data_IF_435311421432
#
_entry.id   IF_435311421432
#
_cell.length_a   1.000
_cell.length_b   1.000
_cell.length_c   1.000
_cell.angle_alpha   90.00
_cell.angle_beta   90.00
_cell.angle_gamma   90.00
#
_symmetry.space_group_name_H-M   'P 1'
#
loop_
_entity.id
_entity.type
_entity.pdbx_description
1 polymer ?
#
# COMPACT_ATOMS: atom_id res chain seq x y z
N UNK A 1 -5.47 -2.46 -17.93
CA UNK A 1 -4.24 -3.36 -18.40
C UNK A 1 -4.46 -4.91 -17.97
N UNK A 2 -3.71 -5.73 -18.54
CA UNK A 2 -4.47 -7.34 -17.67
C UNK A 2 -3.98 -7.03 -16.18
N UNK A 3 -4.65 -7.46 -14.96
CA UNK A 3 -4.17 -7.06 -13.73
C UNK A 3 -2.98 -8.37 -13.67
N UNK A 4 -2.15 -7.92 -12.85
CA UNK A 4 -1.16 -9.09 -12.42
C UNK A 4 -1.38 -9.51 -10.93
N UNK A 5 -1.03 -10.47 -10.26
CA UNK A 5 -0.92 -11.10 -8.96
C UNK A 5 0.35 -11.13 -8.53
N UNK A 6 0.81 -10.81 -7.81
CA UNK A 6 2.00 -11.12 -7.05
C UNK A 6 1.39 -11.68 -5.17
N UNK A 7 2.74 -12.33 -4.59
CA UNK A 7 2.30 -13.06 -3.50
C UNK A 7 3.47 -13.09 -2.41
N UNK A 8 3.22 -13.49 -1.18
CA UNK A 8 4.36 -13.48 -0.10
C UNK A 8 3.53 -14.59 0.81
N UNK A 9 4.05 -15.60 1.44
CA UNK A 9 3.61 -16.06 2.59
C UNK A 9 4.25 -15.53 3.81
N UNK A 10 3.66 -14.94 4.99
CA UNK A 10 4.02 -14.81 5.67
C UNK A 10 3.69 -15.11 7.32
N UNK A 11 4.17 -15.35 8.29
CA UNK A 11 4.18 -16.27 9.72
C UNK A 11 3.67 -15.26 10.12
N UNK A 12 1.76 -15.31 10.46
CA UNK A 12 1.11 -14.48 11.12
C UNK A 12 -0.08 -14.87 10.84
N UNK A 13 -0.69 -15.18 11.66
CA UNK A 13 -2.35 -14.96 11.75
C UNK A 13 -3.14 -14.01 10.75
N UNK A 14 -3.76 -14.20 10.01
CA UNK A 14 -4.36 -13.79 8.88
C UNK A 14 -5.20 -12.25 9.22
N UNK A 15 -5.91 -12.47 10.80
CA UNK A 15 -6.15 -11.34 11.14
C UNK A 15 -5.25 -10.04 11.60
N UNK A 16 -4.09 -10.37 12.00
CA UNK A 16 -3.21 -9.54 12.48
C UNK A 16 -2.89 -8.88 11.37
N UNK A 17 -2.00 -9.59 9.78
CA UNK A 17 -1.85 -9.23 8.63
C UNK A 17 -3.12 -8.36 8.11
N UNK A 18 -3.92 -8.25 8.42
CA UNK A 18 -5.60 -7.75 7.68
C UNK A 18 -5.36 -6.56 8.45
N UNK A 19 -5.19 -6.83 9.73
CA UNK A 19 -5.16 -5.38 10.56
C UNK A 19 -4.56 -4.55 10.28
N UNK A 20 -3.04 -5.07 10.02
CA UNK A 20 -2.14 -3.91 9.84
C UNK A 20 -2.38 -3.74 8.43
N UNK A 21 -2.46 -3.97 7.26
CA UNK A 21 -2.94 -3.66 5.82
C UNK A 21 -3.77 -2.90 6.16
N UNK A 22 -5.11 -3.05 6.37
CA UNK A 22 -6.44 -2.14 6.57
C UNK A 22 -6.44 -0.76 7.36
N UNK A 23 -5.29 -0.82 7.97
CA UNK A 23 -4.64 0.88 8.49
C UNK A 23 -3.61 1.24 7.81
N UNK A 24 -3.88 2.54 6.72
CA UNK A 24 -3.10 3.32 6.11
C UNK A 24 -1.95 3.64 6.38
N UNK A 25 -2.13 3.64 8.12
CA UNK A 25 -0.83 4.96 8.70
C UNK A 25 0.15 3.70 8.91
N UNK A 26 0.00 2.32 8.92
CA UNK A 26 1.03 1.50 8.70
C UNK A 26 1.56 1.40 7.48
N UNK A 27 0.86 2.03 6.58
CA UNK A 27 1.75 1.68 4.43
C UNK A 27 3.08 1.88 4.65
N UNK A 28 3.69 3.38 5.29
CA UNK A 28 4.76 3.68 4.46
C UNK A 28 5.72 2.51 5.40
N UNK A 29 5.82 1.99 6.24
CA UNK A 29 6.62 0.98 6.85
C UNK A 29 7.26 -0.20 5.87
N UNK A 30 6.43 -0.49 4.89
CA UNK A 30 6.80 -1.34 3.83
C UNK A 30 6.28 -1.35 2.39
N UNK A 31 6.60 0.32 2.11
CA UNK A 31 5.98 0.90 0.47
C UNK A 31 6.74 1.78 0.44
N UNK A 32 7.55 2.72 1.77
CA UNK A 32 8.63 3.93 1.74
C UNK A 32 9.27 4.07 0.19
N UNK A 33 9.95 2.39 -0.05
CA UNK A 33 10.95 2.15 -1.08
C UNK A 33 10.48 2.95 -2.29
N UNK A 34 8.96 3.39 -2.49
CA UNK A 34 8.27 3.62 -3.62
C UNK A 34 7.35 4.91 -3.87
N UNK A 35 6.39 5.02 -2.57
CA UNK A 35 5.80 5.59 -1.94
C UNK A 35 6.41 7.00 -1.21
N UNK A 36 7.03 8.01 -1.84
CA UNK A 36 7.44 9.33 -1.00
C UNK A 36 6.44 9.98 -0.67
N UNK A 37 6.85 11.01 0.41
CA UNK A 37 6.22 12.34 0.73
C UNK A 37 4.51 11.74 1.35
N UNK A 38 4.27 10.00 1.67
CA UNK A 38 3.28 10.18 2.18
C UNK A 38 2.80 10.70 3.29
N UNK A 39 1.33 10.52 3.08
CA UNK A 39 0.02 11.82 4.07
C UNK A 39 -0.85 10.63 4.30
N UNK A 40 -1.74 10.68 5.28
CA UNK A 40 -3.07 10.43 5.51
C UNK A 40 -4.50 11.47 4.94
N UNK A 41 -4.51 11.39 4.27
CA UNK A 41 -5.84 12.04 3.30
C UNK A 41 -6.86 12.87 4.05
N UNK A 42 -7.29 11.48 5.50
CA UNK A 42 -8.28 11.67 6.25
C UNK A 42 -8.41 11.09 7.69
N UNK A 43 -9.05 11.61 8.24
CA UNK A 43 -8.33 11.21 9.88
C UNK A 43 -8.83 9.75 10.24
N UNK A 44 -9.80 9.24 9.73
CA UNK A 44 -9.93 7.50 10.07
C UNK A 44 -8.60 7.13 8.70
N UNK A 45 -7.84 6.18 9.57
CA UNK A 45 -6.93 6.14 8.82
C UNK A 45 -7.28 4.39 8.34
N UNK A 46 -8.47 3.74 9.07
CA UNK A 46 -8.47 2.23 8.68
C UNK A 46 -9.66 2.11 8.40
N UNK A 47 -10.10 0.88 7.79
CA UNK A 47 -11.40 0.43 6.87
C UNK A 47 -11.66 1.69 5.63
N UNK A 48 -13.29 1.21 5.99
CA UNK A 48 -13.85 2.45 4.62
C UNK A 48 -13.80 3.65 4.49
N UNK A 49 -12.98 3.88 3.23
CA UNK A 49 -13.01 5.27 3.23
C UNK A 49 -11.81 6.09 3.83
N UNK A 50 -10.97 4.97 4.42
CA UNK A 50 -9.52 5.35 4.82
C UNK A 50 -8.75 5.89 3.38
N UNK A 51 -8.21 6.98 3.68
CA UNK A 51 -7.37 7.26 2.59
C UNK A 51 -6.14 8.01 2.96
N UNK A 52 -5.10 7.78 1.86
CA UNK A 52 -4.15 8.58 1.55
C UNK A 52 -3.11 9.21 0.71
N UNK A 53 -2.58 10.07 0.63
CA UNK A 53 -1.77 10.97 -0.89
C UNK A 53 -0.41 10.28 -0.17
N UNK A 54 0.16 10.42 -1.88
CA UNK A 54 1.56 10.08 -1.80
C UNK A 54 2.28 10.25 -3.32
N UNK A 55 3.89 10.36 -3.23
CA UNK A 55 4.30 10.57 -4.73
C UNK A 55 4.94 9.45 -5.01
N UNK A 56 4.59 8.78 -6.13
CA UNK A 56 5.25 7.46 -6.69
C UNK A 56 6.37 8.12 -7.34
N UNK A 57 7.66 7.40 -6.85
CA UNK A 57 9.04 7.27 -7.71
C UNK A 57 8.92 6.89 -9.00
N UNK A 58 7.96 6.77 -9.91
CA UNK A 58 7.82 6.17 -11.11
C UNK A 58 8.93 6.34 -11.99
N UNK A 59 9.24 5.48 -13.29
CA UNK A 59 10.58 5.87 -14.17
C UNK A 59 10.58 6.51 -14.90
N UNK A 60 9.03 6.86 -15.15
CA UNK A 60 8.99 8.25 -16.33
C UNK A 60 8.69 9.55 -15.64
N UNK A 61 9.42 10.01 -14.37
CA UNK A 61 9.26 10.97 -13.90
C UNK A 61 8.13 10.72 -12.62
N UNK A 62 8.60 11.22 -10.88
CA UNK A 62 7.15 11.33 -10.33
C UNK A 62 5.75 11.92 -10.09
N UNK A 63 5.18 10.64 -10.08
CA UNK A 63 3.33 11.27 -10.00
C UNK A 63 3.25 11.34 -8.74
N UNK A 64 2.26 12.38 -8.56
CA UNK A 64 0.95 12.10 -7.34
C UNK A 64 -0.05 11.17 -7.57
N UNK A 65 0.29 10.47 -6.53
CA UNK A 65 -0.98 9.37 -6.68
C UNK A 65 -1.96 9.34 -5.02
N UNK A 66 -2.87 9.18 -5.19
CA UNK A 66 -4.04 9.41 -3.73
C UNK A 66 -4.80 7.54 -4.12
N UNK A 67 -4.31 6.54 -2.48
CA UNK A 67 -5.61 5.69 -2.81
C UNK A 67 -6.65 5.76 -1.58
N UNK A 68 -7.85 5.12 -2.11
CA UNK A 68 -8.87 4.85 -0.74
C UNK A 68 -9.09 3.72 -0.84
N UNK A 69 -9.93 3.31 0.66
CA UNK A 69 -9.95 1.69 0.77
C UNK A 69 -11.49 1.82 0.49
N UNK A 70 -11.85 1.13 -0.45
CA UNK A 70 -13.06 0.93 -1.18
C UNK A 70 -14.60 -0.01 -0.21
N UNK A 71 -13.49 -1.25 -0.05
CA UNK A 71 -14.54 -2.40 0.52
C UNK A 71 -13.32 -2.99 1.27
N UNK A 72 -13.67 -3.64 2.71
CA UNK A 72 -13.48 -4.23 3.64
C UNK A 72 -14.63 -5.43 4.03
N UNK A 73 -13.38 -6.52 4.09
CA UNK A 73 -13.94 -8.14 4.26
C UNK A 73 -13.26 -8.34 5.52
N UNK A 74 -13.58 -8.16 6.88
CA UNK A 74 -12.30 -8.62 7.32
C UNK A 74 -12.85 -10.56 7.75
N UNK A 75 -11.66 -10.89 7.87
CA UNK A 75 -10.12 -11.20 7.61
C UNK A 75 -9.91 -11.21 6.48
N UNK A 76 -10.29 -11.74 5.21
CA UNK A 76 -10.28 -11.82 4.24
C UNK A 76 -10.13 -11.36 2.95
N UNK A 77 -10.43 -9.77 2.70
CA UNK A 77 -10.34 -9.07 1.67
C UNK A 77 -10.33 -7.68 2.00
N UNK A 78 -9.59 -6.70 0.80
CA UNK A 78 -9.42 -5.29 0.96
C UNK A 78 -9.38 -4.95 -0.15
N UNK A 79 -10.14 -4.20 -0.98
CA UNK A 79 -10.43 -3.23 -2.12
C UNK A 79 -9.83 -1.98 -2.00
N UNK A 80 -8.55 -1.50 -2.58
CA UNK A 80 -8.43 -0.17 -2.40
C UNK A 80 -8.98 0.38 -4.37
N UNK A 81 -8.63 2.01 -4.07
CA UNK A 81 -9.38 2.33 -5.76
C UNK A 81 -7.92 3.14 -5.24
N UNK A 82 -7.58 3.63 -6.71
CA UNK A 82 -6.19 4.55 -6.87
C UNK A 82 -6.47 5.40 -7.86
N UNK A 83 -6.06 6.75 -7.86
CA UNK A 83 -5.95 7.85 -9.06
C UNK A 83 -4.26 8.47 -9.09
N UNK A 84 -4.00 8.39 -9.93
CA UNK A 84 -2.72 8.80 -10.27
C UNK A 84 -2.30 9.81 -11.82
N UNK A 85 -1.31 10.17 -11.32
CA UNK A 85 -0.89 10.77 -12.79
C UNK A 85 -1.54 12.73 -12.71
N UNK A 86 -1.05 13.43 -13.81
CA UNK A 86 -1.91 14.71 -13.85
C UNK A 86 -3.23 15.07 -13.15
N UNK A 87 -3.77 15.41 -12.13
CA UNK A 87 -5.28 15.76 -11.83
C UNK A 87 -6.03 14.41 -11.92
N UNK A 88 -4.96 13.25 -11.02
CA UNK A 88 -5.70 11.97 -11.11
C UNK A 88 -6.38 11.29 -12.19
N UNK A 89 -6.04 11.35 -13.64
CA UNK A 89 -6.69 11.19 -14.39
C UNK A 89 -6.63 9.85 -14.57
N UNK A 90 -5.57 9.11 -14.40
CA UNK A 90 -5.09 7.50 -14.54
C UNK A 90 -6.02 6.90 -13.21
N UNK A 91 -6.85 5.94 -13.27
CA UNK A 91 -7.65 5.28 -12.23
C UNK A 91 -6.01 3.64 -12.05
N UNK A 92 -6.46 2.99 -10.65
CA UNK A 92 -6.15 2.02 -10.65
C UNK A 92 -6.75 1.19 -9.28
N UNK A 93 -6.97 0.01 -9.33
CA UNK A 93 -7.44 -0.90 -8.16
C UNK A 93 -6.82 -1.92 -7.82
N UNK A 94 -6.44 -2.22 -6.40
CA UNK A 94 -5.63 -3.26 -5.49
C UNK A 94 -6.58 -3.93 -4.75
N UNK A 95 -6.52 -5.47 -5.02
CA UNK A 95 -7.16 -6.24 -4.37
C UNK A 95 -6.07 -6.66 -3.36
N UNK A 96 -6.16 -6.78 -2.14
CA UNK A 96 -5.34 -7.85 -1.38
C UNK A 96 -6.72 -8.66 -0.67
N UNK A 97 -5.86 -9.99 -0.62
CA UNK A 97 -6.29 -11.43 -0.42
C UNK A 97 -5.35 -12.14 0.61
N UNK A 98 -6.53 -12.47 1.79
CA UNK A 98 -5.68 -13.18 3.19
C UNK A 98 -6.06 -14.56 2.69
N UNK A 99 -5.00 -15.45 2.51
CA UNK A 99 -5.73 -17.29 2.51
C UNK A 99 -4.47 -17.39 3.79
N UNK A 100 -5.68 -17.92 4.59
CA UNK A 100 -5.36 -18.77 5.81
C UNK A 100 -4.25 -20.19 4.87
N UNK A 101 -3.08 -20.36 5.19
CA UNK A 101 -2.27 -21.63 4.83
C UNK A 101 -2.11 -22.75 6.41
N UNK A 102 -2.30 -21.94 7.82
CA UNK A 102 -2.40 -22.74 8.65
C UNK A 102 -2.86 -21.78 10.04
N UNK A 103 -3.24 -22.41 10.99
CA UNK A 103 -3.21 -20.93 12.00
C UNK A 103 -2.28 -19.66 12.61
N UNK A 104 -0.95 -20.39 12.00
CA UNK A 104 -0.35 -19.21 11.95
C UNK A 104 0.80 -18.38 10.59
N UNK A 105 -0.04 -19.08 9.59
CA UNK A 105 0.22 -18.78 8.50
C UNK A 105 -0.59 -18.57 7.48
N UNK A 106 -0.39 -17.25 6.87
CA UNK A 106 -1.19 -16.79 5.57
C UNK A 106 0.14 -16.30 4.31
N UNK A 107 -1.25 -16.77 3.51
CA UNK A 107 -0.64 -16.64 2.08
C UNK A 107 -1.37 -14.76 1.88
N UNK A 108 -0.57 -14.09 1.74
CA UNK A 108 -0.74 -12.48 0.81
C UNK A 108 -1.25 -12.89 -0.46
N UNK A 109 -1.97 -12.60 -0.72
CA UNK A 109 -2.32 -11.93 -2.45
C UNK A 109 -2.94 -10.70 -2.78
N UNK A 110 -1.92 -10.07 -3.70
CA UNK A 110 -2.09 -8.72 -4.07
C UNK A 110 -1.93 -8.52 -5.54
N UNK A 111 -3.36 -8.36 -5.94
CA UNK A 111 -4.06 -8.01 -7.15
C UNK A 111 -3.41 -6.93 -7.91
N UNK A 112 -2.87 -6.08 -8.77
CA UNK A 112 -3.16 -4.92 -9.27
C UNK A 112 -3.66 -4.93 -10.79
N UNK A 113 -4.41 -3.86 -11.04
CA UNK A 113 -4.43 -3.19 -12.43
C UNK A 113 -4.70 -1.68 -12.71
N UNK A 114 -4.32 -1.31 -13.87
CA UNK A 114 -4.65 0.38 -14.12
C UNK A 114 -5.61 0.54 -14.98
N UNK A 115 -5.94 2.01 -15.02
CA UNK A 115 -7.26 1.92 -16.45
C UNK A 115 -6.14 3.52 -16.70
N UNK A 116 -5.50 3.22 -17.75
CA UNK A 116 -4.85 4.65 -18.36
C UNK A 116 -6.19 5.34 -19.33
N UNK A 117 -5.81 6.93 -18.98
CA UNK A 117 -7.12 7.47 -19.35
C UNK A 117 -6.66 7.81 -21.04
N UNK A 118 -5.27 7.69 -20.95
CA UNK A 118 -4.58 8.31 -22.88
C UNK A 118 -3.97 7.35 -23.39
N UNK A 119 -3.98 6.85 -24.84
CA UNK A 119 -3.33 6.46 -25.68
C UNK A 119 -1.37 6.31 -25.19
N UNK A 120 -1.28 7.68 -25.25
CA UNK A 120 0.03 7.65 -24.58
C UNK A 120 0.50 7.13 -23.14
N UNK A 121 -0.97 7.67 -22.25
CA UNK A 121 -0.47 6.64 -20.64
C UNK A 121 -0.33 5.22 -21.12
N UNK A 122 -1.33 4.65 -21.93
CA UNK A 122 -1.18 3.55 -22.64
C UNK A 122 0.34 2.93 -22.84
N UNK A 123 0.54 3.26 -23.52
CA UNK A 123 2.14 3.37 -24.27
C UNK A 123 3.05 3.23 -23.12
N UNK A 124 3.46 4.54 -22.55
CA UNK A 124 3.67 4.64 -21.42
C UNK A 124 4.20 3.21 -20.13
N UNK A 125 2.66 2.85 -20.46
CA UNK A 125 2.72 1.47 -19.13
C UNK A 125 2.72 0.24 -19.59
N UNK A 126 2.66 -0.01 -21.16
CA UNK A 126 3.60 -1.08 -21.49
C UNK A 126 4.60 -1.47 -21.62
N UNK A 127 5.42 0.13 -21.75
CA UNK A 127 7.10 0.22 -22.07
C UNK A 127 7.78 0.20 -20.71
N UNK A 128 7.06 -0.47 -19.51
CA UNK A 128 7.96 -0.30 -18.26
C UNK A 128 6.81 -0.41 -17.09
N UNK A 129 6.34 0.48 -17.12
CA UNK A 129 5.32 0.88 -15.99
C UNK A 129 4.75 -0.49 -15.22
N UNK A 130 4.20 -0.98 -15.96
CA UNK A 130 3.94 -2.73 -15.69
C UNK A 130 4.53 -3.87 -14.59
N UNK A 131 5.98 -3.81 -15.24
CA UNK A 131 7.40 -4.39 -14.98
C UNK A 131 7.61 -3.49 -13.55
N UNK A 132 7.76 -2.89 -13.56
CA UNK A 132 8.42 -1.31 -12.14
C UNK A 132 7.00 -1.89 -11.17
N UNK A 133 5.70 -1.52 -10.99
CA UNK A 133 4.78 -1.63 -10.38
C UNK A 133 4.52 -2.87 -9.96
N UNK A 134 5.06 -3.98 -11.02
CA UNK A 134 5.12 -5.28 -10.51
C UNK A 134 6.15 -5.54 -9.33
N UNK A 135 7.20 -5.19 -9.60
CA UNK A 135 8.96 -4.97 -8.93
C UNK A 135 8.28 -4.43 -7.49
N UNK A 136 7.60 -3.53 -7.42
CA UNK A 136 7.31 -2.48 -6.56
C UNK A 136 6.74 -3.13 -5.43
N UNK A 137 5.67 -3.82 -5.76
CA UNK A 137 4.58 -4.82 -5.05
C UNK A 137 4.80 -6.19 -4.71
N UNK A 138 6.23 -6.74 -5.16
CA UNK A 138 6.56 -7.84 -4.66
C UNK A 138 7.65 -7.65 -3.70
N UNK A 139 8.36 -6.36 -4.05
CA UNK A 139 8.99 -6.18 -2.76
C UNK A 139 8.37 -5.39 -1.17
N UNK A 140 7.31 -4.41 -1.43
CA UNK A 140 6.27 -4.53 -0.86
C UNK A 140 5.95 -5.74 0.39
N UNK A 141 5.52 -6.68 -0.46
CA UNK A 141 5.07 -8.08 0.31
C UNK A 141 6.07 -8.55 0.62
N UNK A 142 7.56 -8.64 0.51
CA UNK A 142 8.27 -8.82 1.03
C UNK A 142 8.63 -7.86 1.86
N UNK A 143 8.60 -6.90 2.50
CA UNK A 143 8.73 -5.99 3.50
C UNK A 143 7.51 -6.30 4.63
N UNK A 144 6.57 -5.82 3.90
CA UNK A 144 5.87 -6.41 4.54
C UNK A 144 5.85 -7.89 5.71
N UNK A 145 6.17 -9.28 4.72
CA UNK A 145 6.93 -10.27 5.57
C UNK A 145 8.12 -9.97 6.57
N UNK A 146 9.02 -9.33 6.18
CA UNK A 146 10.21 -9.07 7.09
C UNK A 146 9.15 -8.35 8.28
N UNK A 147 8.62 -7.33 8.32
CA UNK A 147 8.29 -6.63 9.90
C UNK A 147 7.51 -7.56 10.26
N UNK A 148 6.71 -8.69 10.40
CA UNK A 148 5.51 -9.75 10.93
C UNK A 148 7.30 -10.87 11.13
N UNK A 149 8.08 -11.09 10.45
CA UNK A 149 8.90 -12.28 10.97
C UNK A 149 9.94 -11.26 12.18
N UNK A 150 10.63 -10.48 11.76
CA UNK A 150 11.76 -9.38 12.60
C UNK A 150 10.95 -8.67 13.73
N UNK A 151 9.91 -8.07 13.76
CA UNK A 151 9.40 -7.31 14.76
C UNK A 151 8.68 -7.62 15.59
N UNK A 152 8.98 -9.04 16.34
CA UNK A 152 8.31 -8.99 17.53
C UNK A 152 7.88 -8.67 18.74
N UNK A 153 9.01 -7.56 18.70
CA UNK A 153 9.87 -6.62 19.92
C UNK A 153 9.37 -4.85 19.69
N UNK A 154 9.17 -4.31 18.58
CA UNK A 154 9.14 -3.42 18.46
C UNK A 154 7.96 -2.62 17.99
N UNK A 155 7.14 -1.56 18.55
CA UNK A 155 6.21 -0.59 17.91
C UNK A 155 6.41 -0.42 16.43
N UNK A 156 5.80 -1.08 15.46
CA UNK A 156 5.42 -1.03 14.51
C UNK A 156 4.92 0.60 13.98
N UNK A 157 6.52 1.25 12.70
CA UNK A 157 6.28 2.63 12.25
C UNK A 157 4.91 2.88 11.67
N UNK A 158 4.25 3.96 12.21
CA UNK A 158 3.02 4.47 12.17
C UNK A 158 3.15 5.70 11.55
N UNK A 159 2.36 6.14 10.29
CA UNK A 159 2.13 7.51 9.90
C UNK A 159 1.32 8.59 10.31
N UNK A 160 1.56 9.94 10.74
CA UNK A 160 0.34 10.56 11.46
C UNK A 160 -0.08 11.34 10.77
N UNK A 161 -1.62 11.98 10.56
CA UNK A 161 -2.17 12.98 10.03
C UNK A 161 -1.10 13.97 9.81
N UNK A 162 -1.32 14.82 8.61
CA UNK A 162 -0.37 16.11 8.62
C UNK A 162 -0.49 17.27 10.00
N UNK A 163 0.79 17.26 10.46
CA UNK A 163 1.56 18.20 11.28
C UNK A 163 1.85 17.09 12.76
N UNK A 164 2.17 15.95 12.70
CA UNK A 164 2.62 15.20 13.91
C UNK A 164 3.28 13.87 13.36
N UNK A 165 4.90 13.62 13.24
CA UNK A 165 5.22 12.72 13.11
C UNK A 165 5.88 12.52 14.43
N UNK A 166 5.52 11.31 15.24
CA UNK A 166 6.06 11.08 16.19
C UNK A 166 7.44 10.77 16.68
N UNK A 167 7.95 10.54 15.50
CA UNK A 167 9.49 10.37 15.81
C UNK A 167 10.17 11.56 15.22
N UNK A 168 10.01 12.56 15.14
CA UNK A 168 10.18 13.95 14.83
C UNK A 168 9.55 14.84 15.25
N UNK A 169 8.37 14.61 16.19
CA UNK A 169 7.92 15.51 16.93
C UNK A 169 8.70 16.52 18.03
N UNK A 170 8.95 17.54 18.10
CA UNK A 170 9.45 18.30 19.42
C UNK A 170 9.25 17.64 20.98
N UNK A 171 9.73 16.54 21.26
CA UNK A 171 9.41 16.78 22.35
C UNK A 171 9.92 17.92 23.99
N UNK A 172 8.45 18.40 23.94
CA UNK A 172 8.02 19.61 25.05
C UNK A 172 8.52 18.56 26.35
N UNK A 173 8.82 18.91 26.88
CA UNK A 173 9.30 17.98 28.38
C UNK A 173 10.30 17.18 28.82
N UNK A 174 11.57 18.21 29.28
CA UNK A 174 12.71 17.15 30.03
C UNK A 174 12.88 18.28 31.21
#
# INVERSE_FOLDING_TARGET
MRPFTVHATISAPREEIYDYVVDLAGREAYCDHYMKDYRLARANTVGEGAAARFMLAAPFGSQWAEISIAECDRPRRIAERSRFGRLGRNKAAVIYEFLAQSASTTRVELTVWTEPASPLDRLREKLGSRRWLRRQSSKSLERLRSLFEESAQEARPRTTIAGYEPLKAPRFGA
#
